data_IF_182442928755
#
_entry.id   IF_182442928755
#
_cell.length_a   1.000
_cell.length_b   1.000
_cell.length_c   1.000
_cell.angle_alpha   90.00
_cell.angle_beta   90.00
_cell.angle_gamma   90.00
#
_symmetry.space_group_name_H-M   'P 1'
#
loop_
_entity.id
_entity.type
_entity.pdbx_description
1 polymer ?
#
# COMPACT_ATOMS: atom_id res chain seq x y z
N UNK A 1 3.90 19.40 4.20
CA UNK A 1 5.31 20.08 5.51
C UNK A 1 4.24 18.93 6.51
N UNK A 2 4.84 17.94 6.95
CA UNK A 2 4.27 16.78 8.07
C UNK A 2 4.48 17.88 9.12
N UNK A 3 3.74 18.17 10.17
CA UNK A 3 3.81 18.74 11.37
C UNK A 3 3.24 17.61 12.60
N UNK A 4 4.48 16.27 12.64
CA UNK A 4 4.74 15.66 13.73
C UNK A 4 6.19 14.54 14.02
N UNK A 5 6.13 15.18 15.17
CA UNK A 5 8.13 14.27 15.59
C UNK A 5 7.49 12.70 15.43
N UNK A 6 6.84 12.38 14.53
CA UNK A 6 6.40 10.96 14.88
C UNK A 6 6.88 9.57 13.99
N UNK A 7 7.40 9.36 14.47
CA UNK A 7 7.80 8.19 13.24
C UNK A 7 6.99 7.75 11.89
N UNK A 8 7.06 7.37 11.10
CA UNK A 8 6.43 7.06 9.81
C UNK A 8 5.90 5.50 9.92
N UNK A 9 4.16 5.68 9.70
CA UNK A 9 4.09 4.06 10.09
C UNK A 9 4.42 3.56 8.87
N UNK A 10 4.71 2.35 8.82
CA UNK A 10 4.70 1.15 7.69
C UNK A 10 4.02 -0.04 7.89
N UNK A 11 3.27 -0.18 7.09
CA UNK A 11 2.26 -1.79 6.47
C UNK A 11 2.93 -2.30 6.05
N UNK A 12 3.58 -3.73 6.20
CA UNK A 12 3.89 -5.06 5.44
C UNK A 12 3.28 -5.26 4.72
N UNK A 13 2.34 -5.53 3.49
CA UNK A 13 0.89 -6.00 2.88
C UNK A 13 1.60 -7.10 2.07
N UNK A 14 1.89 -8.32 2.48
CA UNK A 14 2.00 -9.22 1.28
C UNK A 14 1.62 -10.56 1.38
N UNK A 15 0.55 -10.43 2.21
CA UNK A 15 -1.09 -11.66 1.69
C UNK A 15 -0.35 -13.15 2.37
N UNK A 16 -1.07 -14.02 1.82
CA UNK A 16 -0.72 -15.48 1.68
C UNK A 16 0.12 -15.73 0.99
N UNK A 17 1.14 -14.70 0.09
CA UNK A 17 1.66 -14.89 -0.50
C UNK A 17 3.69 -15.49 0.41
N UNK A 18 3.57 -15.09 1.73
CA UNK A 18 4.47 -15.33 2.81
C UNK A 18 5.96 -14.64 2.35
N UNK A 19 6.25 -13.80 2.21
CA UNK A 19 7.57 -12.86 2.30
C UNK A 19 7.74 -13.22 3.63
N UNK A 20 9.43 -13.77 3.43
CA UNK A 20 10.10 -13.84 4.73
C UNK A 20 10.81 -12.49 5.34
N UNK A 21 10.04 -12.15 5.54
CA UNK A 21 10.58 -10.54 6.09
C UNK A 21 11.15 -10.18 7.34
N UNK A 22 12.31 -9.60 7.29
CA UNK A 22 12.67 -9.45 8.38
C UNK A 22 12.23 -8.99 9.66
N UNK A 23 11.42 -9.17 10.00
CA UNK A 23 9.92 -8.32 10.93
C UNK A 23 10.64 -7.89 11.97
N UNK A 24 11.66 -9.02 12.84
CA UNK A 24 12.41 -8.52 14.15
C UNK A 24 13.37 -7.03 13.98
N UNK A 25 13.91 -7.29 12.58
CA UNK A 25 15.27 -6.58 12.77
C UNK A 25 14.55 -4.94 12.08
N UNK A 26 12.81 -5.20 11.67
CA UNK A 26 12.11 -3.92 10.80
C UNK A 26 11.38 -3.27 12.60
N UNK A 27 11.41 -4.37 13.03
CA UNK A 27 10.61 -3.30 14.67
C UNK A 27 11.57 -3.15 15.21
N UNK A 28 13.15 -2.93 15.18
CA UNK A 28 13.49 -1.65 15.62
C UNK A 28 14.06 -0.87 14.99
N UNK A 29 13.47 -0.57 13.66
CA UNK A 29 14.51 0.74 13.04
C UNK A 29 13.82 2.09 13.53
N UNK A 30 14.44 3.24 14.04
CA UNK A 30 14.50 4.20 14.58
C UNK A 30 14.04 5.33 13.56
N UNK A 31 13.61 5.02 11.95
CA UNK A 31 13.30 5.88 11.25
C UNK A 31 11.65 5.69 10.34
N UNK A 32 11.17 4.56 11.55
CA UNK A 32 9.81 4.52 10.75
C UNK A 32 8.98 3.33 11.89
N UNK A 33 7.85 3.46 12.20
CA UNK A 33 7.20 2.46 13.38
C UNK A 33 6.33 1.21 12.52
N UNK A 34 6.56 0.18 12.36
CA UNK A 34 5.72 -0.88 11.73
C UNK A 34 4.24 -0.83 12.24
N UNK A 35 3.25 -1.51 11.04
CA UNK A 35 1.82 -2.04 11.61
C UNK A 35 1.91 -2.82 11.22
N UNK A 36 1.49 -3.82 12.51
CA UNK A 36 0.92 -5.26 12.16
C UNK A 36 -0.58 -5.78 12.43
N UNK A 37 -1.11 -6.44 11.88
CA UNK A 37 -2.29 -6.87 11.63
C UNK A 37 -2.54 -7.71 13.50
N UNK A 38 -3.61 -7.11 14.11
CA UNK A 38 -3.61 -8.11 15.10
C UNK A 38 -4.12 -9.15 15.28
N UNK A 39 -3.85 -10.41 15.85
CA UNK A 39 -4.22 -11.73 15.88
C UNK A 39 -5.76 -11.78 15.96
N UNK A 40 -6.62 -10.98 16.98
CA UNK A 40 -7.55 -11.14 16.97
C UNK A 40 -8.13 -9.65 16.94
N UNK A 41 -8.76 -9.09 15.66
CA UNK A 41 -8.94 -7.82 15.77
C UNK A 41 -10.38 -7.69 15.98
N UNK A 42 -10.24 -6.31 17.09
CA UNK A 42 -12.24 -6.28 17.37
C UNK A 42 -13.13 -6.28 16.42
N UNK A 43 -13.97 -6.54 16.52
CA UNK A 43 -15.27 -6.48 15.63
C UNK A 43 -15.49 -5.21 15.19
N UNK A 44 -15.49 -5.62 13.57
CA UNK A 44 -15.92 -4.48 12.75
C UNK A 44 -14.50 -3.21 12.38
N UNK A 45 -13.40 -4.48 13.03
CA UNK A 45 -12.36 -3.77 12.21
C UNK A 45 -11.44 -4.46 10.81
N UNK A 46 -11.43 -3.75 9.95
CA UNK A 46 -11.14 -4.58 8.99
C UNK A 46 -9.67 -4.18 8.19
N UNK A 47 -9.03 -4.78 7.11
CA UNK A 47 -7.74 -4.66 6.48
C UNK A 47 -7.41 -3.10 6.09
N UNK A 48 -8.78 -3.02 5.65
CA UNK A 48 -8.65 -1.25 4.90
C UNK A 48 -7.87 -0.56 5.95
N UNK A 49 -9.18 -0.77 7.53
CA UNK A 49 -8.50 0.33 8.75
C UNK A 49 -6.51 0.28 8.95
N UNK A 50 -6.15 -0.75 8.53
CA UNK A 50 -4.69 -0.76 8.78
C UNK A 50 -4.10 -0.33 6.93
N UNK A 51 -4.67 -0.19 6.49
CA UNK A 51 -4.34 0.76 5.37
C UNK A 51 -4.70 2.14 5.38
N UNK A 52 -5.87 2.30 5.79
CA UNK A 52 -6.22 3.56 6.32
C UNK A 52 -4.99 4.54 7.38
N UNK A 53 -4.79 3.77 8.03
CA UNK A 53 -3.52 4.30 9.27
C UNK A 53 -2.21 3.95 9.11
N UNK A 54 -1.69 3.47 7.57
CA UNK A 54 -0.29 3.40 7.00
C UNK A 54 -0.26 4.68 6.44
N UNK A 55 1.25 5.02 6.59
CA UNK A 55 1.58 6.12 6.04
C UNK A 55 2.15 5.82 4.21
N UNK A 56 3.30 4.44 4.55
CA UNK A 56 3.61 3.60 3.70
C UNK A 56 2.99 2.07 3.81
N UNK A 57 2.51 1.51 2.21
CA UNK A 57 2.29 0.49 2.62
C UNK A 57 3.90 -0.17 1.93
N UNK A 58 4.19 -1.65 2.25
CA UNK A 58 5.15 -2.11 1.82
C UNK A 58 4.63 -3.43 0.82
N UNK A 59 4.08 -3.88 -0.45
CA UNK A 59 3.94 -4.77 -1.39
C UNK A 59 4.01 -5.14 -3.15
N UNK A 60 3.18 -5.79 -3.09
CA UNK A 60 3.73 -6.19 -4.90
C UNK A 60 2.51 -5.73 -5.23
N UNK A 61 2.56 -4.98 -6.69
CA UNK A 61 1.43 -3.97 -7.11
C UNK A 61 0.36 -5.36 -7.58
N UNK A 62 -0.85 -5.05 -7.22
CA UNK A 62 -2.19 -5.61 -7.38
C UNK A 62 -3.42 -4.90 -6.97
N UNK A 63 -4.30 -5.43 -8.22
CA UNK A 63 -5.64 -4.41 -7.86
C UNK A 63 -6.35 -3.93 -6.25
N UNK A 64 -6.18 -4.80 -5.39
CA UNK A 64 -6.55 -4.70 -3.86
C UNK A 64 -5.63 -3.37 -3.16
N UNK A 65 -4.71 -3.80 -3.26
CA UNK A 65 -3.61 -3.15 -2.07
C UNK A 65 -3.75 -2.02 -3.14
N UNK A 66 -3.50 -1.62 -4.49
CA UNK A 66 -3.20 -0.44 -5.27
C UNK A 66 -4.43 0.51 -4.69
N UNK A 67 -5.38 -0.15 -4.89
CA UNK A 67 -7.09 0.78 -4.83
C UNK A 67 -7.24 1.08 -3.49
N UNK A 68 -6.66 0.47 -2.80
CA UNK A 68 -6.64 0.81 -1.37
C UNK A 68 -5.97 1.90 -0.79
N UNK A 69 -4.57 1.89 -1.22
CA UNK A 69 -3.18 2.87 -1.13
C UNK A 69 -4.52 3.75 -1.93
N UNK A 70 -4.59 3.95 -3.49
CA UNK A 70 -5.17 5.35 -3.67
C UNK A 70 -6.40 6.05 -3.05
N UNK A 71 -7.55 4.65 -2.42
CA UNK A 71 -8.31 5.37 -1.43
C UNK A 71 -8.10 6.32 0.18
N UNK A 72 -6.79 5.92 0.05
CA UNK A 72 -6.63 6.08 1.91
C UNK A 72 -5.70 6.69 1.74
N UNK A 73 -5.30 7.35 0.48
CA UNK A 73 -3.65 8.11 0.67
C UNK A 73 -2.16 7.89 1.08
N UNK A 74 -2.70 6.65 1.31
CA UNK A 74 -0.91 5.48 1.63
C UNK A 74 -0.15 5.30 0.34
N UNK A 75 1.32 5.80 0.21
CA UNK A 75 2.09 5.88 -0.32
C UNK A 75 2.70 4.19 -0.58
N UNK A 76 2.53 4.01 -1.59
CA UNK A 76 3.19 2.51 -1.88
C UNK A 76 4.87 2.07 -2.69
N UNK A 77 5.34 1.24 -1.22
CA UNK A 77 6.93 0.60 -1.32
C UNK A 77 6.76 -0.39 -2.20
N UNK A 78 6.80 -0.78 -3.51
CA UNK A 78 6.70 -1.74 -3.78
C UNK A 78 7.99 -2.65 -4.81
N UNK A 79 7.42 -3.70 -4.46
CA UNK A 79 8.37 -4.93 -5.16
C UNK A 79 8.05 -5.62 -6.53
N UNK A 80 9.18 -6.18 -7.00
CA UNK A 80 8.49 -7.21 -8.13
C UNK A 80 7.91 -8.17 -7.32
N UNK A 81 6.69 -9.15 -8.21
CA UNK A 81 6.39 -9.91 -8.18
C UNK A 81 6.35 -10.87 -9.75
N UNK A 82 6.29 -12.20 -9.37
CA UNK A 82 6.89 -13.14 -10.48
C UNK A 82 6.48 -13.15 -12.07
N UNK A 83 5.41 -13.98 -12.53
CA UNK A 83 4.93 -13.45 -13.32
C UNK A 83 3.64 -13.27 -13.56
N UNK A 84 3.32 -11.71 -13.59
CA UNK A 84 1.59 -11.57 -13.51
C UNK A 84 1.39 -10.27 -14.83
N UNK A 85 0.86 -11.05 -15.52
CA UNK A 85 0.50 -10.12 -16.75
C UNK A 85 0.15 -8.34 -16.56
N UNK A 86 -0.34 -7.94 -15.61
CA UNK A 86 -0.50 -6.66 -15.65
C UNK A 86 0.20 -5.78 -14.57
N UNK A 87 1.26 -6.46 -14.19
CA UNK A 87 2.84 -6.17 -13.67
C UNK A 87 3.19 -4.83 -14.64
N UNK A 88 3.54 -4.63 -15.44
CA UNK A 88 3.82 -3.62 -16.45
C UNK A 88 3.09 -2.20 -16.15
N UNK A 89 1.86 -2.79 -15.97
CA UNK A 89 0.54 -1.67 -16.51
C UNK A 89 0.52 -1.26 -14.97
N UNK A 90 0.73 -2.17 -13.75
CA UNK A 90 0.56 -0.81 -12.51
C UNK A 90 1.91 -0.02 -12.95
N UNK A 91 2.99 -0.86 -12.97
CA UNK A 91 4.77 0.20 -12.64
C UNK A 91 4.11 1.23 -13.65
N UNK A 92 3.67 1.59 -14.95
CA UNK A 92 3.56 2.56 -15.95
C UNK A 92 2.28 3.32 -15.33
N UNK A 93 1.14 2.76 -14.57
CA UNK A 93 0.32 3.69 -14.58
C UNK A 93 0.31 4.19 -13.35
N UNK A 94 0.57 3.41 -11.55
CA UNK A 94 0.45 3.67 -10.53
C UNK A 94 0.66 4.97 -10.43
N UNK A 95 2.12 5.14 -10.98
CA UNK A 95 2.71 6.65 -10.27
C UNK A 95 1.67 8.32 -10.13
N UNK A 96 0.68 7.74 -11.52
CA UNK A 96 -0.35 9.33 -11.63
C UNK A 96 -0.92 9.16 -11.19
N UNK A 97 -1.43 8.12 -9.87
CA UNK A 97 -2.67 8.13 -9.25
C UNK A 97 -2.38 7.99 -7.79
N UNK A 98 -0.78 7.23 -7.10
CA UNK A 98 -0.14 7.56 -6.06
C UNK A 98 1.00 7.70 -5.93
N UNK A 99 1.54 8.31 -4.65
CA UNK A 99 3.14 8.15 -4.18
C UNK A 99 3.40 6.63 -4.80
N UNK A 100 4.77 6.18 -5.24
CA UNK A 100 5.17 4.54 -5.38
C UNK A 100 6.38 4.91 -5.46
N UNK A 101 7.14 3.93 -5.35
CA UNK A 101 8.69 3.81 -5.29
C UNK A 101 9.25 2.10 -5.15
N UNK A 102 10.16 2.11 -6.43
CA UNK A 102 10.64 0.29 -6.34
C UNK A 102 11.49 -0.12 -5.11
N UNK A 103 11.01 -0.69 -4.46
CA UNK A 103 12.45 -1.64 -3.67
C UNK A 103 12.87 -2.53 -4.41
N UNK A 104 13.61 -3.23 -4.21
CA UNK A 104 14.73 -4.76 -4.40
C UNK A 104 13.89 -5.22 -3.79
N UNK A 105 13.86 -6.80 -4.15
CA UNK A 105 13.99 -7.85 -3.15
C UNK A 105 14.71 -8.12 -1.92
N UNK A 106 15.98 -8.07 -2.93
CA UNK A 106 17.31 -8.20 -2.04
C UNK A 106 17.38 -7.22 -0.80
N UNK A 107 16.32 -5.31 -0.93
CA UNK A 107 16.78 -4.57 -0.25
C UNK A 107 15.42 -4.85 0.92
N UNK A 108 14.26 -5.06 0.23
CA UNK A 108 13.22 -5.55 0.91
C UNK A 108 13.66 -6.79 2.05
N UNK A 109 14.27 -7.81 1.59
CA UNK A 109 14.30 -9.35 2.39
C UNK A 109 15.57 -8.87 3.32
N UNK A 110 16.56 -8.00 3.34
CA UNK A 110 17.56 -7.61 4.46
C UNK A 110 17.18 -6.62 5.14
N UNK A 111 15.59 -5.91 5.20
CA UNK A 111 15.18 -4.77 6.41
C UNK A 111 15.76 -3.32 5.49
N UNK A 112 16.41 -3.36 4.44
CA UNK A 112 16.96 -1.97 3.97
C UNK A 112 16.05 -0.82 3.58
N UNK A 113 14.72 -0.58 4.12
CA UNK A 113 13.65 0.04 3.94
C UNK A 113 14.08 1.47 4.58
N UNK A 114 14.35 1.88 5.44
CA UNK A 114 14.35 3.48 5.83
C UNK A 114 14.64 4.69 4.71
N UNK A 115 15.70 4.26 3.86
CA UNK A 115 15.78 5.31 3.09
C UNK A 115 14.71 5.48 2.01
N UNK A 116 14.57 4.23 1.48
CA UNK A 116 13.14 3.62 0.59
C UNK A 116 12.18 4.21 0.79
N UNK A 117 11.15 4.75 2.18
CA UNK A 117 10.71 4.92 2.86
C UNK A 117 10.28 6.55 2.67
N UNK A 118 12.06 6.95 3.51
CA UNK A 118 12.09 8.20 3.60
C UNK A 118 12.07 9.12 2.09
N UNK A 119 12.25 8.45 0.91
CA UNK A 119 12.70 8.86 -0.17
C UNK A 119 11.29 8.55 -1.15
N UNK A 120 10.25 7.70 -0.61
CA UNK A 120 9.06 8.24 -0.95
C UNK A 120 7.95 8.92 -0.73
N UNK A 121 8.57 9.17 0.59
CA UNK A 121 7.50 9.96 1.61
C UNK A 121 7.81 11.75 1.10
N UNK A 122 8.86 12.27 0.62
CA UNK A 122 9.62 12.96 -0.06
C UNK A 122 8.79 13.48 -1.11
N UNK A 123 8.58 12.22 -1.92
CA UNK A 123 7.44 12.72 -3.41
C UNK A 123 6.69 13.51 -3.14
N UNK A 124 6.18 14.68 -4.22
CA UNK A 124 5.03 15.06 -4.49
C UNK A 124 4.17 14.10 -4.59
N UNK A 125 2.52 15.08 -4.24
CA UNK A 125 1.41 14.08 -4.36
C UNK A 125 1.22 13.92 -6.11
N UNK A 126 0.32 12.89 -6.35
CA UNK A 126 0.06 12.20 -7.45
C UNK A 126 -0.59 13.48 -8.28
N UNK A 127 -0.20 13.50 -9.25
CA UNK A 127 -1.16 14.41 -10.33
C UNK A 127 -2.38 13.79 -10.40
N UNK A 128 -3.29 13.18 -9.93
CA UNK A 128 -4.58 12.74 -10.31
C UNK A 128 -4.92 11.79 -9.36
N UNK A 129 -6.84 12.20 -8.78
CA UNK A 129 -7.24 11.83 -7.50
C UNK A 129 -8.48 10.90 -8.14
N UNK A 130 -8.29 9.71 -8.70
CA UNK A 130 -9.46 8.85 -8.87
C UNK A 130 -10.66 8.88 -7.67
N UNK A 131 -11.50 8.71 -8.61
CA UNK A 131 -13.46 8.54 -7.54
C UNK A 131 -12.82 6.95 -7.44
N UNK A 132 -13.41 6.86 -5.85
CA UNK A 132 -13.10 5.65 -4.77
C UNK A 132 -14.86 5.00 -4.33
N UNK A 133 -16.13 5.46 -5.60
CA UNK A 133 -17.24 5.06 -5.52
C UNK A 133 -17.73 4.02 -6.61
N UNK A 134 -16.64 3.30 -6.76
CA UNK A 134 -16.40 2.05 -7.99
C UNK A 134 -17.59 0.83 -7.43
N UNK A 135 -17.41 0.46 -6.59
CA UNK A 135 -18.51 -0.57 -5.66
C UNK A 135 -19.85 0.08 -6.07
N UNK A 136 -20.35 1.69 -5.86
CA UNK A 136 -21.41 2.08 -5.94
C UNK A 136 -22.15 2.26 -7.22
N UNK A 137 -20.78 2.97 -8.29
CA UNK A 137 -21.36 2.87 -9.50
C UNK A 137 -21.60 1.63 -10.61
N UNK A 138 -20.73 0.28 -9.83
CA UNK A 138 -21.08 -0.91 -10.18
C UNK A 138 -22.24 -1.32 -10.13
N UNK A 139 -22.54 -1.31 -8.61
CA UNK A 139 -24.12 -2.04 -8.49
C UNK A 139 -25.39 -1.06 -9.13
N UNK A 140 -25.01 0.04 -9.60
CA UNK A 140 -26.16 1.27 -10.19
C UNK A 140 -26.41 0.51 -11.51
N UNK A 141 -24.64 0.21 -12.16
CA UNK A 141 -24.99 -0.32 -13.57
C UNK A 141 -25.72 -1.60 -13.23
N UNK A 142 -25.15 -2.50 -12.57
CA UNK A 142 -26.21 -4.04 -12.63
C UNK A 142 -27.39 -4.07 -12.43
N UNK A 143 -27.55 -2.61 -11.95
CA UNK A 143 -29.25 -2.85 -11.40
C UNK A 143 -29.74 -2.18 -12.38
N UNK A 144 -29.36 -1.46 -13.66
CA UNK A 144 -30.24 -1.01 -14.61
C UNK A 144 -29.47 -1.96 -15.54
N UNK A 145 -28.96 -2.42 -15.81
CA UNK A 145 -29.09 -3.82 -16.97
C UNK A 145 -30.05 -5.22 -16.76
N UNK A 146 -30.61 -5.12 -15.43
CA UNK A 146 -31.42 -6.04 -15.07
C UNK A 146 -32.75 -5.80 -14.89
N UNK A 147 -33.20 -4.49 -14.46
CA UNK A 147 -34.37 -4.17 -14.28
C UNK A 147 -35.10 -3.34 -15.31
N UNK A 148 -34.26 -2.69 -16.03
CA UNK A 148 -34.82 -1.82 -17.05
C UNK A 148 -35.73 -0.84 -16.77
#
# INVERSE_FOLDING_TARGET
MWLTGAAPAVLPSFGAYGADLPLALLRRSDSFALVEPAPDPPPGWFYQDLVAAADVVVSKPGYGIVSECVANDAALLYTSRGRFIEYDVFVAEMPHVLRCRYISQQDLLAGRWAHAVEALLAQPAPAERPRVDGARVAAETIINLVIG
#
